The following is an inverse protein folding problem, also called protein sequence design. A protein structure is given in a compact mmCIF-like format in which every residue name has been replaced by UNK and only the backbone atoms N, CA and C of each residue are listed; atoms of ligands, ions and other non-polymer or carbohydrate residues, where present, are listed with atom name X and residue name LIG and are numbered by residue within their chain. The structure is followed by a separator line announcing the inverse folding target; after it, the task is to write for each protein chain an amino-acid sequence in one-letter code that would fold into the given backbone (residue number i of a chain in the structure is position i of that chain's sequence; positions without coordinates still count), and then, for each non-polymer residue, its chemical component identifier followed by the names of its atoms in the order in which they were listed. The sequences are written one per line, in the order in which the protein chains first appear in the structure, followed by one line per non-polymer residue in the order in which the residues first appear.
data_IF_280199972837
#
_entry.id   IF_280199972837
#
_cell.length_a   1.000
_cell.length_b   1.000
_cell.length_c   1.000
_cell.angle_alpha   90.00
_cell.angle_beta   90.00
_cell.angle_gamma   90.00
#
_symmetry.space_group_name_H-M   'P 1'
#
loop_
_entity.id
_entity.type
_entity.pdbx_description
1 polymer ?
#
# COMPACT_ATOMS: atom_id res chain seq x y z
N UNK A 1 -19.69 -10.03 0.01
CA UNK A 1 -19.52 -9.27 1.06
C UNK A 1 -18.29 -8.05 0.57
N UNK A 2 -17.90 -6.98 0.28
CA UNK A 2 -17.05 -6.12 -0.68
C UNK A 2 -16.23 -6.02 0.97
N UNK A 3 -14.98 -6.77 1.15
CA UNK A 3 -14.19 -7.31 2.20
C UNK A 3 -13.53 -6.17 2.20
N UNK A 4 -13.66 -5.08 2.37
CA UNK A 4 -12.63 -3.39 2.79
C UNK A 4 -11.59 -4.10 3.45
N UNK A 5 -10.17 -3.53 3.06
CA UNK A 5 -8.76 -4.55 3.98
C UNK A 5 -8.37 -3.49 4.57
N UNK A 6 -8.52 -2.21 3.77
CA UNK A 6 -7.96 -1.05 4.66
C UNK A 6 -8.82 0.14 4.24
N UNK A 7 -8.72 1.44 4.95
CA UNK A 7 -9.42 2.84 4.72
C UNK A 7 -8.67 3.02 3.64
N UNK A 8 -9.50 4.03 2.82
CA UNK A 8 -9.12 4.90 1.35
C UNK A 8 -8.01 4.01 0.44
N UNK A 9 -9.04 2.56 0.63
CA UNK A 9 -9.16 1.50 -0.96
C UNK A 9 -9.19 1.88 -1.60
N UNK A 10 -10.57 3.10 -2.17
CA UNK A 10 -11.31 3.36 -3.51
C UNK A 10 -9.70 4.24 -4.01
N UNK A 11 -9.47 5.38 -3.01
CA UNK A 11 -8.32 6.67 -3.58
C UNK A 11 -7.17 5.46 -3.80
N UNK A 12 -7.10 4.53 -2.86
CA UNK A 12 -5.44 3.55 -3.51
C UNK A 12 -5.62 3.07 -4.43
N UNK A 13 -6.74 2.64 -5.07
CA UNK A 13 -7.24 2.08 -6.37
C UNK A 13 -7.02 2.87 -8.02
N UNK A 14 -7.45 4.15 -7.45
CA UNK A 14 -7.50 5.58 -8.30
C UNK A 14 -6.23 5.48 -8.80
N UNK A 15 -5.25 5.94 -7.75
CA UNK A 15 -3.84 6.18 -7.60
C UNK A 15 -2.97 4.99 -8.23
N UNK A 16 -3.17 4.15 -7.85
CA UNK A 16 -2.50 2.79 -8.10
C UNK A 16 -2.75 2.66 -9.80
N UNK A 17 -4.08 2.63 -10.36
CA UNK A 17 -4.73 2.85 -11.76
C UNK A 17 -3.96 3.97 -12.78
N UNK A 18 -3.45 5.22 -12.17
CA UNK A 18 -3.45 5.95 -12.90
C UNK A 18 -1.49 6.07 -12.72
N UNK A 19 -0.84 5.18 -11.54
CA UNK A 19 0.60 4.89 -11.75
C UNK A 19 0.85 3.62 -12.70
N UNK A 20 0.17 2.82 -12.53
CA UNK A 20 0.48 1.46 -13.20
C UNK A 20 0.26 1.72 -14.46
N UNK A 21 0.83 0.81 -15.12
CA UNK A 21 1.31 0.42 -16.50
C UNK A 21 0.33 -0.57 -17.15
N UNK A 22 -0.02 -0.90 -16.06
CA UNK A 22 -1.30 -2.28 -16.57
C UNK A 22 -2.59 -1.86 -17.53
N UNK A 23 -2.63 -2.57 -18.44
CA UNK A 23 -3.78 -2.27 -19.51
C UNK A 23 -5.20 -2.68 -18.83
N UNK A 24 -5.11 -3.78 -17.38
CA UNK A 24 -5.96 -4.25 -17.09
C UNK A 24 -5.23 -4.99 -15.31
N UNK A 25 -6.23 -3.57 -14.63
CA UNK A 25 -5.68 -3.59 -12.94
C UNK A 25 -6.67 -4.86 -12.07
N UNK A 26 -6.47 -5.77 -11.86
CA UNK A 26 -6.83 -6.81 -10.86
C UNK A 26 -7.00 -6.24 -9.46
N UNK A 27 -8.15 -5.29 -9.40
CA UNK A 27 -7.92 -4.44 -7.73
C UNK A 27 -7.92 -5.30 -6.65
N UNK A 28 -8.29 -6.62 -6.97
CA UNK A 28 -8.60 -7.64 -6.21
C UNK A 28 -6.85 -8.82 -5.53
N UNK A 29 -6.33 -8.65 -6.67
CA UNK A 29 -5.27 -8.98 -6.83
C UNK A 29 -4.58 -7.90 -6.21
N UNK A 30 -4.06 -6.76 -6.57
CA UNK A 30 -3.58 -5.37 -5.76
C UNK A 30 -3.79 -5.44 -4.70
N UNK A 31 -4.79 -4.94 -4.21
CA UNK A 31 -5.51 -5.30 -2.41
C UNK A 31 -4.78 -6.39 -1.36
N UNK A 32 -4.85 -7.68 -2.46
CA UNK A 32 -4.15 -8.59 -1.78
C UNK A 32 -2.40 -8.73 -1.89
N UNK A 33 -1.63 -8.25 -2.64
CA UNK A 33 -0.22 -8.07 -2.40
C UNK A 33 -0.08 -6.85 -1.36
N UNK A 34 -0.96 -5.96 -1.54
CA UNK A 34 -0.76 -4.87 -0.48
C UNK A 34 -0.76 -4.77 0.51
N UNK A 35 -1.73 -6.15 1.14
CA UNK A 35 -2.12 -6.84 2.27
C UNK A 35 -1.04 -7.56 2.68
N UNK A 36 -0.18 -8.20 1.77
CA UNK A 36 0.49 -9.49 2.22
C UNK A 36 2.13 -8.47 2.62
N UNK A 37 1.95 -7.30 1.80
CA UNK A 37 3.16 -6.62 2.30
C UNK A 37 2.94 -5.73 3.63
N UNK A 38 1.85 -5.30 3.71
CA UNK A 38 1.30 -4.91 4.97
C UNK A 38 1.35 -6.09 5.84
N UNK A 39 1.22 -7.24 5.92
CA UNK A 39 1.03 -7.85 7.13
C UNK A 39 2.80 -8.28 7.68
N UNK A 40 3.74 -8.04 7.01
CA UNK A 40 5.01 -8.64 7.15
C UNK A 40 5.42 -7.50 8.26
N UNK A 41 6.39 -8.27 8.92
CA UNK A 41 6.58 -7.45 10.35
C UNK A 41 7.83 -6.61 10.37
N UNK A 42 7.62 -5.47 9.54
CA UNK A 42 8.69 -4.34 9.35
C UNK A 42 9.28 -3.54 10.66
N UNK A 43 10.50 -3.61 10.69
CA UNK A 43 10.96 -3.16 11.89
C UNK A 43 10.97 -1.75 12.32
N UNK A 44 10.78 -0.85 11.31
CA UNK A 44 10.67 0.70 11.35
C UNK A 44 9.21 1.55 11.31
N UNK A 45 8.04 0.44 12.06
CA UNK A 45 6.81 0.91 12.04
C UNK A 45 5.81 1.49 10.71
N UNK A 46 6.87 1.79 9.36
CA UNK A 46 6.45 2.66 8.72
C UNK A 46 6.27 1.45 7.31
N UNK A 47 4.37 1.62 7.50
CA UNK A 47 4.31 0.78 6.34
C UNK A 47 4.42 1.54 5.10
N UNK A 48 4.36 0.82 4.04
CA UNK A 48 4.56 1.63 2.54
C UNK A 48 4.40 -0.16 1.86
N UNK A 49 3.31 0.30 0.46
CA UNK A 49 3.16 -0.44 -0.46
C UNK A 49 4.71 0.31 -1.59
N UNK A 50 5.34 -0.34 -2.45
CA UNK A 50 6.19 -0.08 -2.95
C UNK A 50 5.81 -0.64 -4.66
N UNK A 51 5.03 0.22 -5.71
CA UNK A 51 5.36 -0.54 -7.28
C UNK A 51 6.28 -0.30 -7.99
N UNK A 52 7.19 -0.89 -8.21
CA UNK A 52 8.12 -1.05 -8.70
C UNK A 52 7.89 0.33 -10.44
N UNK A 53 9.54 0.44 -10.93
CA UNK A 53 8.97 1.25 -11.86
C UNK A 53 9.28 0.66 -13.37
N UNK A 54 9.19 -0.51 -13.02
CA UNK A 54 8.83 -1.88 -14.19
C UNK A 54 7.62 -1.72 -14.78
N UNK A 55 6.58 -1.78 -13.73
CA UNK A 55 4.89 -1.99 -13.60
C UNK A 55 4.43 -0.42 -13.38
N UNK A 56 4.85 0.98 -13.82
CA UNK A 56 4.67 2.03 -13.75
C UNK A 56 4.79 2.38 -15.11
N UNK A 57 3.75 3.63 -15.81
CA UNK A 57 3.92 4.40 -17.15
C UNK A 57 4.69 5.01 -16.63
N UNK A 58 5.82 6.06 -15.54
CA UNK A 58 6.29 6.84 -15.73
C UNK A 58 8.07 5.95 -15.85
N UNK A 59 7.93 4.42 -15.48
CA UNK A 59 9.35 4.31 -15.37
C UNK A 59 10.27 4.21 -13.76
N UNK A 60 9.46 5.13 -12.82
CA UNK A 60 9.89 5.20 -11.94
C UNK A 60 9.16 4.48 -10.67
N UNK A 61 9.40 3.79 -9.38
CA UNK A 61 8.73 3.43 -8.35
C UNK A 61 8.12 4.18 -7.79
N UNK A 62 6.79 3.87 -7.59
CA UNK A 62 5.87 4.69 -6.96
C UNK A 62 5.34 3.97 -5.59
N UNK A 63 5.67 4.91 -4.21
CA UNK A 63 5.81 4.87 -2.78
C UNK A 63 4.10 5.31 -2.43
N UNK A 64 3.42 4.58 -2.28
CA UNK A 64 2.00 4.39 -1.32
C UNK A 64 2.51 4.64 0.25
N UNK A 65 2.02 5.54 1.06
CA UNK A 65 2.39 5.52 2.62
C UNK A 65 0.82 4.67 3.34
N UNK A 66 1.16 4.05 3.70
CA UNK A 66 0.34 3.48 4.38
C UNK A 66 0.50 3.59 6.33
N UNK A 67 -0.54 3.80 7.24
CA UNK A 67 -0.56 4.04 8.28
C UNK A 67 -1.00 2.45 8.93
N UNK A 68 -0.50 2.12 10.45
CA UNK A 68 -1.67 1.10 10.87
C UNK A 68 -2.23 2.19 12.24
N UNK A 69 -3.40 1.97 12.54
CA UNK A 69 -3.77 2.49 13.79
C UNK A 69 -4.69 1.22 14.52
N UNK A 70 -3.70 1.26 16.03
CA UNK A 70 -4.20 0.07 16.90
C UNK A 70 -5.90 0.76 17.10
N UNK A 71 -6.87 -0.11 16.81
CA UNK A 71 -8.09 0.55 17.82
C UNK A 71 -8.41 -0.15 18.68
N UNK A 72 -8.72 0.26 19.73
CA UNK A 72 -9.13 -0.63 21.24
C UNK A 72 -10.95 -0.53 21.02
N UNK A 73 -11.41 -1.91 20.91
CA UNK A 73 -12.99 -2.45 20.47
C UNK A 73 -13.79 -2.22 22.50
N UNK A 74 -13.84 -1.26 22.81
CA UNK A 74 -14.50 -1.34 23.88
C UNK A 74 -15.24 -2.36 24.56
N UNK A 75 -15.90 -3.42 23.48
CA UNK A 75 -16.76 -4.84 23.90
C UNK A 75 -15.95 -5.69 24.23
N UNK A 76 -14.53 -6.08 24.24
CA UNK A 76 -13.79 -7.13 24.14
C UNK A 76 -12.27 -7.13 25.07
N UNK A 77 -11.93 -5.92 24.93
CA UNK A 77 -10.66 -5.84 25.50
C UNK A 77 -9.47 -6.78 24.14
N UNK A 78 -10.32 -6.23 23.01
CA UNK A 78 -9.05 -6.72 22.00
C UNK A 78 -8.80 -5.39 21.02
N UNK A 79 -7.43 -4.98 20.80
CA UNK A 79 -6.94 -4.44 19.80
C UNK A 79 -7.12 -5.09 18.23
N UNK A 80 -8.16 -4.41 17.54
CA UNK A 80 -7.68 -4.48 16.30
C UNK A 80 -6.57 -3.26 15.44
N UNK A 81 -5.81 -3.82 14.44
CA UNK A 81 -5.48 -3.53 13.76
C UNK A 81 -6.26 -2.62 12.54
N UNK A 82 -5.90 -1.63 12.55
CA UNK A 82 -6.64 -0.91 11.41
C UNK A 82 -5.65 -0.16 10.49
N UNK A 83 -5.61 -0.58 9.19
CA UNK A 83 -4.52 -0.16 8.10
C UNK A 83 -5.68 1.11 7.18
N UNK A 84 -4.50 2.29 6.92
CA UNK A 84 -5.65 3.43 6.46
C UNK A 84 -4.26 3.99 5.45
N UNK A 85 -4.65 4.24 4.33
CA UNK A 85 -3.79 4.58 3.09
C UNK A 85 -3.95 6.06 3.46
N UNK A 86 -2.67 6.97 3.32
CA UNK A 86 -2.49 8.23 3.37
C UNK A 86 -2.71 9.14 2.23
N UNK A 87 -2.98 8.25 1.39
CA UNK A 87 -2.83 9.36 0.36
C UNK A 87 -1.40 9.91 -0.35
N UNK A 88 -1.16 10.59 -1.81
CA UNK A 88 -0.15 11.05 -1.90
C UNK A 88 1.24 10.12 -2.20
N UNK A 89 0.89 8.97 -2.96
CA UNK A 89 1.65 8.43 -3.50
C UNK A 89 2.85 9.06 -4.01
N UNK A 90 4.23 9.00 -3.48
CA UNK A 90 5.46 9.40 -3.85
C UNK A 90 6.15 8.77 -4.89
N UNK A 91 6.30 9.36 -6.16
CA UNK A 91 7.05 8.81 -7.42
C UNK A 91 8.67 8.96 -6.86
N UNK A 92 9.42 7.77 -7.05
CA UNK A 92 10.89 8.00 -6.60
C UNK A 92 11.64 7.10 -7.58
N UNK A 93 12.69 7.62 -8.18
CA UNK A 93 13.81 6.81 -7.90
C UNK A 93 14.45 5.77 -7.62
N UNK A 94 14.48 4.29 -7.34
CA UNK A 94 15.23 3.56 -6.62
C UNK A 94 16.73 3.96 -7.01
N UNK A 95 17.26 5.00 -6.32
CA UNK A 95 18.75 5.00 -6.60
C UNK A 95 19.06 4.03 -6.12
N UNK A 96 19.24 1.97 -6.95
CA UNK A 96 19.97 1.23 -6.20
C UNK A 96 21.53 2.11 -5.65
N UNK A 97 21.08 2.23 -4.40
CA UNK A 97 22.36 2.76 -3.39
C UNK A 97 23.02 1.40 -2.82
N UNK A 98 22.84 0.39 -3.58
CA UNK A 98 23.76 -0.83 -3.59
C UNK A 98 24.60 -0.25 -4.24
N UNK A 99 25.68 0.39 -4.59
CA UNK A 99 26.88 0.28 -4.94
C UNK A 99 28.21 1.00 -4.36
N UNK A 100 28.25 0.29 -2.84
CA UNK A 100 29.59 0.29 -2.49
C UNK A 100 30.20 -1.04 -1.49
#
# INVERSE_FOLDING_TARGET
MDMTYFEGQDVFLEDYKKAAKAETIDSQKVIDAVMDQLNKPTPDDKLSYILPGSETVSGRSVRFPFRKELIAMDQEATVSTQFFYEGSPVEYEVLDEEQR
#
